data_IF_138500776381
#
_entry.id   IF_138500776381
#
_cell.length_a   1.000
_cell.length_b   1.000
_cell.length_c   1.000
_cell.angle_alpha   90.00
_cell.angle_beta   90.00
_cell.angle_gamma   90.00
#
_symmetry.space_group_name_H-M   'P 1'
#
loop_
_entity.id
_entity.type
_entity.pdbx_description
1 polymer ?
#
# COMPACT_ATOMS: atom_id res chain seq x y z
N UNK A 1 -7.29 -13.84 -3.58
CA UNK A 1 -7.97 -12.81 -4.64
C UNK A 1 -7.01 -11.59 -4.21
N UNK A 2 -6.46 -11.12 -5.20
CA UNK A 2 -5.77 -9.47 -5.38
C UNK A 2 -6.59 -8.40 -4.68
N UNK A 3 -6.42 -7.89 -3.90
CA UNK A 3 -7.20 -5.96 -4.20
C UNK A 3 -6.89 -5.02 -4.80
N UNK A 4 -7.92 -4.33 -5.36
CA UNK A 4 -7.67 -3.52 -6.42
C UNK A 4 -7.01 -1.96 -5.47
N UNK A 5 -6.54 -1.57 -6.59
CA UNK A 5 -5.37 -0.13 -6.31
C UNK A 5 -6.12 0.78 -5.65
N UNK A 6 -7.36 1.18 -6.34
CA UNK A 6 -8.53 1.79 -6.43
C UNK A 6 -8.65 1.68 -5.24
N UNK A 7 -8.95 1.11 -4.24
CA UNK A 7 -9.84 0.63 -2.51
C UNK A 7 -8.65 1.11 -1.62
N UNK A 8 -7.26 1.59 -2.68
CA UNK A 8 -6.19 2.56 -1.74
C UNK A 8 -6.58 4.19 -1.80
N UNK A 9 -7.49 4.49 -2.96
CA UNK A 9 -7.64 5.72 -3.27
C UNK A 9 -8.87 6.05 -2.64
N UNK A 10 -8.76 7.15 -1.84
CA UNK A 10 -9.96 7.85 -1.29
C UNK A 10 -10.15 8.83 -2.43
N UNK A 11 -9.71 9.94 -3.65
CA UNK A 11 -10.33 10.24 -4.53
C UNK A 11 -11.11 8.92 -5.93
N UNK A 12 -10.83 8.16 -5.40
CA UNK A 12 -12.06 6.67 -6.24
C UNK A 12 -12.44 6.48 -5.69
N UNK A 13 -13.04 6.84 -4.47
CA UNK A 13 -13.85 6.30 -3.66
C UNK A 13 -13.67 4.72 -2.61
N UNK A 14 -12.31 4.55 -2.94
CA UNK A 14 -11.55 3.52 -1.91
C UNK A 14 -11.70 4.41 -0.13
N UNK A 15 -11.41 2.97 0.47
CA UNK A 15 -11.24 3.43 2.21
C UNK A 15 -10.26 2.55 2.56
N UNK A 16 -9.26 3.05 2.94
CA UNK A 16 -8.03 2.66 3.53
C UNK A 16 -7.67 2.08 4.59
N UNK A 17 -8.90 2.82 5.45
CA UNK A 17 -9.21 2.49 6.79
C UNK A 17 -10.12 1.07 6.93
N UNK A 18 -10.68 0.30 6.03
CA UNK A 18 -10.92 -0.56 6.14
C UNK A 18 -10.13 -2.06 5.73
N UNK A 19 -8.86 -1.36 5.10
CA UNK A 19 -7.85 -1.88 4.62
C UNK A 19 -7.12 -2.33 6.01
N UNK A 20 -7.00 -1.15 6.12
CA UNK A 20 -6.05 -1.01 7.71
C UNK A 20 -6.74 -2.26 8.71
N UNK A 21 -8.13 -2.12 9.07
CA UNK A 21 -9.25 -3.06 9.93
C UNK A 21 -9.04 -4.64 9.53
N UNK A 22 -8.74 -4.54 7.95
CA UNK A 22 -8.86 -5.86 7.46
C UNK A 22 -7.63 -6.79 8.40
N UNK A 23 -6.24 -6.00 7.97
CA UNK A 23 -4.60 -6.41 8.24
C UNK A 23 -4.94 -6.72 9.68
N UNK A 24 -5.10 -5.75 10.69
CA UNK A 24 -5.53 -6.05 12.09
C UNK A 24 -5.82 -7.54 12.35
N UNK A 25 -7.27 -7.32 11.78
CA UNK A 25 -8.18 -8.75 12.06
C UNK A 25 -7.74 -9.99 11.74
N UNK A 26 -6.49 -9.80 10.54
CA UNK A 26 -5.06 -10.57 10.13
C UNK A 26 -4.21 -11.46 11.05
N UNK A 27 -4.12 -9.99 12.16
CA UNK A 27 -2.98 -10.37 12.82
C UNK A 27 -1.47 -9.59 11.96
N UNK A 28 -1.88 -8.84 10.90
CA UNK A 28 -1.07 -8.31 10.17
C UNK A 28 -0.70 -6.79 10.32
N UNK A 29 0.37 -5.79 9.86
CA UNK A 29 1.12 -4.77 10.41
C UNK A 29 0.01 -3.90 9.67
N UNK A 30 -0.93 -3.09 10.16
CA UNK A 30 -1.49 -1.93 9.15
C UNK A 30 -1.02 -1.07 8.89
N UNK A 31 0.73 -0.79 8.73
CA UNK A 31 1.88 0.24 8.52
C UNK A 31 2.18 -0.40 6.89
N UNK A 32 1.66 -1.56 6.75
CA UNK A 32 1.91 -1.99 5.11
C UNK A 32 0.89 -1.00 4.13
N UNK A 33 0.04 -0.77 4.41
CA UNK A 33 -1.49 0.20 3.62
C UNK A 33 -0.74 1.57 3.48
N UNK A 34 -0.47 1.99 4.96
CA UNK A 34 0.21 3.38 4.30
C UNK A 34 1.94 2.97 3.60
N UNK A 35 2.17 2.57 3.48
CA UNK A 35 3.31 2.24 2.69
C UNK A 35 3.22 2.16 1.22
N UNK A 36 2.09 1.14 0.70
CA UNK A 36 1.60 1.09 -0.27
C UNK A 36 1.15 2.53 -1.00
N UNK A 37 0.07 3.21 -0.28
CA UNK A 37 -0.52 4.76 -0.53
C UNK A 37 0.91 5.30 -0.99
N UNK A 38 1.64 5.26 -0.11
CA UNK A 38 3.34 6.56 -0.39
C UNK A 38 3.91 5.98 -1.57
N UNK A 39 4.00 4.78 -1.81
CA UNK A 39 4.76 3.89 -3.14
C UNK A 39 3.72 3.76 -4.17
N UNK A 40 2.77 4.63 -3.84
CA UNK A 40 1.58 4.63 -5.21
C UNK A 40 2.07 5.58 -5.50
N UNK A 41 1.64 6.86 -4.88
CA UNK A 41 1.68 8.26 -4.74
C UNK A 41 3.38 8.30 -5.50
N UNK A 42 4.49 7.61 -5.17
CA UNK A 42 5.51 8.46 -5.22
C UNK A 42 5.79 7.91 -6.89
N UNK A 43 5.30 6.86 -7.45
CA UNK A 43 4.88 6.10 -8.72
C UNK A 43 4.29 7.29 -9.56
N UNK A 44 3.48 7.67 -8.97
CA UNK A 44 2.74 8.80 -9.80
C UNK A 44 2.84 9.70 -10.76
N UNK A 45 3.96 10.18 -9.12
CA UNK A 45 4.90 11.73 -9.08
C UNK A 45 6.02 11.41 -10.42
N UNK A 46 6.21 10.18 -10.79
CA UNK A 46 7.36 9.88 -11.68
C UNK A 46 8.85 10.00 -10.80
N UNK A 47 8.44 9.87 -9.16
CA UNK A 47 9.87 9.99 -8.34
C UNK A 47 10.19 8.27 -8.11
N UNK A 48 11.54 7.73 -9.20
CA UNK A 48 11.85 6.19 -9.14
C UNK A 48 12.05 6.26 -7.95
N UNK A 49 11.94 6.04 -6.35
CA UNK A 49 12.06 5.31 -5.40
C UNK A 49 11.26 4.18 -4.82
N UNK A 50 10.09 4.17 -5.54
CA UNK A 50 9.65 2.61 -5.40
C UNK A 50 9.86 1.56 -5.35
N UNK A 51 10.87 1.47 -6.26
CA UNK A 51 11.62 0.07 -6.14
C UNK A 51 12.45 -0.11 -5.74
N UNK A 52 13.03 0.73 -4.85
CA UNK A 52 14.19 0.13 -4.22
C UNK A 52 13.71 -0.27 -2.30
N UNK A 53 12.49 0.01 -2.53
CA UNK A 53 12.15 -0.57 -0.72
C UNK A 53 11.52 -2.10 -0.85
N UNK A 54 10.71 -2.62 -2.21
CA UNK A 54 10.43 -3.94 -2.60
C UNK A 54 11.89 -5.05 -2.72
N UNK A 55 12.67 -4.19 -3.36
CA UNK A 55 13.54 -4.97 -4.11
C UNK A 55 14.80 -5.36 -2.56
N UNK A 56 14.56 -4.81 -1.76
CA UNK A 56 15.17 -5.25 0.26
C UNK A 56 14.06 -6.46 0.87
N UNK A 57 13.16 -6.35 0.83
CA UNK A 57 12.44 -7.15 1.54
C UNK A 57 12.21 -8.70 0.68
N UNK A 58 12.96 -8.60 -0.53
CA UNK A 58 13.00 -10.42 -1.18
C UNK A 58 14.44 -10.84 -0.90
N UNK A 59 15.26 -10.61 -0.36
CA UNK A 59 16.54 -11.19 -0.13
C UNK A 59 16.62 -10.97 1.22
N UNK A 60 16.01 -10.58 2.70
CA UNK A 60 16.03 -11.14 3.66
C UNK A 60 15.26 -12.31 4.04
#
# INVERSE_FOLDING_TARGET
MVLDMDLFREEKGGNPEKIRTSQRHRYQDPALVDKVIETDQAWRKGTDRAVTILARASVL
#
